data_IF_666462399207
#
_entry.id   IF_666462399207
#
_cell.length_a   1.000
_cell.length_b   1.000
_cell.length_c   1.000
_cell.angle_alpha   90.00
_cell.angle_beta   90.00
_cell.angle_gamma   90.00
#
_symmetry.space_group_name_H-M   'P 1'
#
loop_
_entity.id
_entity.type
_entity.pdbx_description
1 polymer ?
#
# COMPACT_ATOMS: atom_id res chain seq x y z
N UNK A 1 13.63 19.64 -6.15
CA UNK A 1 14.04 18.48 -6.10
C UNK A 1 13.85 18.10 -7.80
N UNK A 2 14.78 17.50 -8.00
CA UNK A 2 15.38 17.02 -9.67
C UNK A 2 14.19 15.91 -9.68
N UNK A 3 12.97 16.21 -10.61
CA UNK A 3 11.95 15.49 -11.05
C UNK A 3 12.44 14.05 -11.68
N UNK A 4 13.90 14.49 -12.07
CA UNK A 4 14.72 13.20 -13.36
C UNK A 4 15.09 12.14 -12.02
N UNK A 5 15.46 11.94 -10.56
CA UNK A 5 15.93 11.19 -9.20
C UNK A 5 15.46 10.06 -9.43
N UNK A 6 14.20 10.07 -9.84
CA UNK A 6 13.54 8.25 -9.67
C UNK A 6 13.50 7.74 -11.07
N UNK A 7 13.09 8.71 -12.40
CA UNK A 7 12.74 7.84 -13.68
C UNK A 7 12.07 6.32 -13.10
N UNK A 8 10.92 6.35 -12.49
CA UNK A 8 10.41 5.27 -12.39
C UNK A 8 9.43 4.44 -13.25
N UNK A 9 8.38 5.95 -13.94
CA UNK A 9 7.86 5.55 -14.56
C UNK A 9 8.06 5.45 -16.21
N UNK A 10 9.01 4.96 -16.10
CA UNK A 10 9.22 4.44 -17.89
C UNK A 10 8.95 3.06 -18.31
N UNK A 11 8.87 2.16 -19.17
CA UNK A 11 9.02 0.84 -19.37
C UNK A 11 9.40 -0.45 -18.45
N UNK A 12 8.93 -1.58 -17.75
CA UNK A 12 9.56 -2.15 -17.03
C UNK A 12 10.48 -2.58 -17.40
N UNK A 13 11.38 -2.92 -16.64
CA UNK A 13 12.66 -3.36 -16.80
C UNK A 13 13.69 -3.64 -15.30
N UNK A 14 14.05 -4.35 -14.92
CA UNK A 14 15.07 -4.73 -13.81
C UNK A 14 15.79 -3.15 -13.04
N UNK A 15 16.25 -2.26 -13.81
CA UNK A 15 16.43 -1.03 -12.87
C UNK A 15 15.41 -0.45 -12.71
N UNK A 16 14.07 -0.14 -13.10
CA UNK A 16 12.49 0.14 -12.69
C UNK A 16 12.23 -0.50 -11.64
N UNK A 17 12.27 -1.56 -11.58
CA UNK A 17 11.64 -2.76 -10.37
C UNK A 17 12.95 -2.42 -9.63
N UNK A 18 14.01 -1.90 -9.23
CA UNK A 18 14.73 -1.94 -8.67
C UNK A 18 15.02 -0.60 -7.61
N UNK A 19 14.67 0.60 -8.32
CA UNK A 19 13.56 1.88 -8.35
C UNK A 19 12.89 1.97 -7.42
N UNK A 20 11.79 1.18 -7.71
CA UNK A 20 10.45 0.68 -7.34
C UNK A 20 10.91 0.11 -5.78
N UNK A 21 11.27 -0.82 -5.60
CA UNK A 21 11.88 -1.17 -4.53
C UNK A 21 12.59 -0.49 -3.25
N UNK A 22 13.78 -0.13 -3.95
CA UNK A 22 14.08 1.01 -3.35
C UNK A 22 13.43 1.97 -2.43
N UNK A 23 12.39 2.63 -3.11
CA UNK A 23 11.41 3.49 -2.32
C UNK A 23 9.96 2.55 -1.82
N UNK A 24 10.00 0.81 -1.79
CA UNK A 24 8.95 0.19 -1.34
C UNK A 24 9.47 -0.77 -0.40
N UNK A 25 10.48 -1.11 -0.26
CA UNK A 25 10.87 -2.05 0.20
C UNK A 25 10.51 -2.16 2.00
N UNK A 26 10.58 -0.92 2.68
CA UNK A 26 10.57 -0.95 4.15
C UNK A 26 9.05 -0.24 4.44
N UNK A 27 8.23 -1.80 3.65
CA UNK A 27 6.36 -0.79 3.85
C UNK A 27 5.63 -0.98 5.15
N UNK A 28 6.29 -2.37 5.39
CA UNK A 28 5.84 -2.60 7.37
C UNK A 28 6.81 -2.04 8.09
N UNK A 29 6.61 -1.52 9.63
CA UNK A 29 7.26 -0.76 10.25
C UNK A 29 6.66 -1.29 11.61
N UNK A 30 7.47 -0.86 12.79
CA UNK A 30 6.88 -1.72 13.91
C UNK A 30 6.53 -0.38 14.84
N UNK A 31 5.20 -0.27 15.67
CA UNK A 31 5.10 0.53 16.12
C UNK A 31 4.95 0.40 17.69
N UNK A 32 5.35 1.47 18.46
CA UNK A 32 5.40 0.99 20.23
C UNK A 32 3.76 1.26 20.82
N UNK A 33 4.29 0.11 21.37
CA UNK A 33 2.98 -0.50 22.31
C UNK A 33 2.54 1.11 22.83
N UNK A 34 3.53 1.67 23.70
CA UNK A 34 2.38 3.39 24.73
C UNK A 34 2.36 3.96 23.38
N UNK A 35 2.88 4.13 22.51
CA UNK A 35 1.94 4.98 21.28
C UNK A 35 0.72 4.02 20.97
N UNK A 36 0.45 3.40 20.51
CA UNK A 36 -0.64 2.54 20.08
C UNK A 36 -1.79 2.76 21.24
N UNK A 37 -1.39 2.63 22.02
CA UNK A 37 -2.70 3.18 23.00
C UNK A 37 -2.39 4.35 23.53
N UNK A 38 -1.97 5.45 23.29
CA UNK A 38 -2.25 6.63 22.91
C UNK A 38 -3.14 6.88 22.07
N UNK A 39 -3.43 6.17 20.94
CA UNK A 39 -3.67 6.48 20.06
C UNK A 39 -5.60 5.90 20.41
N UNK A 40 -5.44 4.69 21.54
CA UNK A 40 -6.65 4.14 21.39
C UNK A 40 -6.99 3.30 20.18
N UNK A 41 -6.26 2.72 19.39
CA UNK A 41 -6.31 1.90 18.56
C UNK A 41 -5.46 0.60 18.49
N UNK A 42 -5.91 -0.13 19.45
CA UNK A 42 -4.83 -1.45 19.79
C UNK A 42 -5.72 -2.67 19.22
N UNK A 43 -6.87 -2.37 18.89
CA UNK A 43 -8.23 -3.50 18.54
C UNK A 43 -7.75 -3.27 16.61
N UNK A 44 -6.87 -2.27 16.32
CA UNK A 44 -6.94 -2.68 14.79
C UNK A 44 -5.59 -2.24 13.98
N UNK A 45 -4.81 -2.88 14.77
CA UNK A 45 -3.90 -3.24 14.13
C UNK A 45 -2.64 -4.60 14.50
N UNK A 46 -1.81 -5.53 13.61
CA UNK A 46 -1.61 -6.46 14.38
C UNK A 46 -0.91 -6.37 15.29
N UNK A 47 -0.91 -7.24 16.47
CA UNK A 47 0.64 -7.47 17.30
C UNK A 47 1.36 -8.27 17.07
N UNK A 48 3.09 -7.70 16.81
CA UNK A 48 3.57 -8.61 16.86
C UNK A 48 4.20 -9.81 18.55
N UNK A 49 4.63 -10.24 18.23
CA UNK A 49 5.32 -11.46 19.26
C UNK A 49 5.69 -10.50 20.62
N UNK A 50 6.65 -9.48 20.46
CA UNK A 50 7.35 -8.99 21.28
C UNK A 50 6.87 -7.82 21.60
N UNK A 51 4.84 -7.53 21.64
CA UNK A 51 3.80 -6.29 22.12
C UNK A 51 3.87 -5.29 21.49
N UNK A 52 4.78 -4.69 20.59
CA UNK A 52 4.43 -3.62 19.79
C UNK A 52 3.64 -4.22 18.48
N UNK A 53 3.48 -3.18 18.01
CA UNK A 53 2.44 -3.20 16.35
C UNK A 53 2.82 -3.32 14.87
N UNK A 54 2.85 -4.01 13.77
CA UNK A 54 2.76 -3.94 12.74
C UNK A 54 1.93 -2.61 12.19
N UNK A 55 2.64 -1.71 11.61
CA UNK A 55 1.49 -1.21 11.15
C UNK A 55 2.52 -0.16 9.36
N UNK A 56 1.43 0.38 8.35
CA UNK A 56 2.01 1.07 7.31
C UNK A 56 1.70 2.61 7.87
N UNK A 57 2.72 3.17 7.41
CA UNK A 57 2.48 4.79 7.23
C UNK A 57 1.72 4.94 5.94
N UNK A 58 1.00 6.07 6.03
CA UNK A 58 0.51 6.47 4.93
C UNK A 58 0.82 6.55 3.66
N UNK A 59 2.38 7.58 3.80
CA UNK A 59 3.38 7.61 2.68
C UNK A 59 3.74 6.42 1.71
N UNK A 60 4.29 5.23 2.78
CA UNK A 60 4.19 3.83 1.68
C UNK A 60 3.51 3.37 1.36
N UNK A 61 2.02 3.34 1.84
CA UNK A 61 0.74 2.86 1.29
C UNK A 61 0.13 3.60 -0.23
N UNK A 62 0.55 4.80 0.15
CA UNK A 62 0.35 5.57 -1.24
C UNK A 62 2.00 5.51 -2.38
N UNK A 63 2.83 5.46 -2.39
CA UNK A 63 3.97 4.52 -2.94
C UNK A 63 3.65 3.30 -3.34
N UNK A 64 3.04 2.08 -2.62
CA UNK A 64 2.36 1.11 -2.97
C UNK A 64 1.63 1.39 -4.27
N UNK A 65 0.52 2.26 -3.61
CA UNK A 65 -0.50 2.60 -4.50
C UNK A 65 0.15 2.97 -6.44
N UNK A 66 1.06 4.09 -6.03
CA UNK A 66 1.89 4.52 -7.19
C UNK A 66 2.41 3.15 -7.93
N UNK A 67 3.54 2.40 -7.40
CA UNK A 67 4.03 0.88 -8.05
C UNK A 67 2.76 0.49 -8.40
N UNK A 68 1.78 -0.02 -8.16
CA UNK A 68 0.61 -0.98 -8.45
C UNK A 68 0.14 -0.37 -9.42
N UNK A 69 -0.62 0.60 -9.85
CA UNK A 69 -0.63 1.87 -11.16
C UNK A 69 0.23 1.36 -11.69
N UNK A 70 1.44 1.61 -11.91
CA UNK A 70 2.33 1.51 -12.71
C UNK A 70 2.33 -0.08 -13.29
N UNK A 71 2.18 -0.95 -12.20
CA UNK A 71 2.79 -2.24 -12.73
C UNK A 71 0.96 -2.48 -13.43
N UNK A 72 0.22 -2.02 -13.25
CA UNK A 72 -1.20 -2.37 -14.28
C UNK A 72 -1.21 -2.44 -15.27
N UNK A 73 -0.04 -1.07 -15.51
CA UNK A 73 -0.24 -0.55 -16.82
C UNK A 73 0.56 -1.23 -17.54
N UNK A 74 1.14 -2.32 -17.16
CA UNK A 74 2.13 -3.49 -17.63
C UNK A 74 2.12 -4.51 -17.18
N UNK A 75 0.75 -5.13 -17.53
CA UNK A 75 0.11 -6.24 -17.40
C UNK A 75 0.84 -7.51 -17.87
N UNK A 76 1.71 -7.72 -19.67
CA UNK A 76 2.32 -8.58 -20.05
C UNK A 76 3.52 -8.72 -19.25
N UNK A 77 4.03 -8.06 -18.69
CA UNK A 77 5.24 -7.93 -18.23
C UNK A 77 5.12 -8.41 -16.42
N UNK A 78 4.29 -8.02 -15.51
CA UNK A 78 3.94 -8.12 -14.10
C UNK A 78 3.11 -8.92 -14.08
N UNK A 79 2.01 -9.12 -14.94
CA UNK A 79 0.90 -9.82 -14.17
C UNK A 79 0.62 -10.81 -15.72
N UNK A 80 1.51 -11.88 -15.82
CA UNK A 80 1.20 -12.17 -17.19
C UNK A 80 0.60 -13.19 -17.07
N UNK A 81 -0.52 -14.31 -17.70
CA UNK A 81 -1.28 -15.01 -18.06
C UNK A 81 -2.79 -14.95 -16.67
N UNK A 82 -3.17 -13.41 -16.64
CA UNK A 82 -4.25 -13.44 -15.56
C UNK A 82 -5.24 -14.07 -16.24
N UNK A 83 -6.69 -14.49 -15.21
CA UNK A 83 -7.61 -15.18 -15.75
C UNK A 83 -8.53 -13.90 -15.27
N UNK A 84 -9.60 -13.99 -15.84
CA UNK A 84 -10.67 -12.77 -15.79
C UNK A 84 -10.98 -12.45 -14.44
N UNK A 85 -11.08 -13.28 -13.75
CA UNK A 85 -11.36 -13.12 -12.36
C UNK A 85 -10.17 -12.02 -11.40
N UNK A 86 -8.84 -12.53 -12.05
CA UNK A 86 -8.02 -11.51 -11.69
C UNK A 86 -7.82 -10.53 -12.00
N UNK A 87 -8.77 -10.22 -13.77
CA UNK A 87 -8.15 -8.82 -13.97
C UNK A 87 -9.06 -7.98 -13.52
N UNK A 88 -10.43 -8.47 -12.78
CA UNK A 88 -11.30 -8.22 -11.89
C UNK A 88 -11.25 -7.39 -10.75
N UNK A 89 -10.53 -8.28 -10.26
CA UNK A 89 -9.86 -8.01 -8.65
C UNK A 89 -8.77 -6.72 -8.53
N UNK A 90 -8.18 -6.94 -10.33
CA UNK A 90 -7.20 -6.21 -10.18
C UNK A 90 -7.45 -4.67 -10.34
N UNK A 91 -8.57 -4.92 -10.82
CA UNK A 91 -9.25 -3.36 -11.55
C UNK A 91 -9.49 -2.61 -10.06
N UNK A 92 -10.37 -3.24 -9.77
CA UNK A 92 -10.78 -3.03 -8.11
C UNK A 92 -9.79 -2.59 -7.18
N UNK A 93 -8.58 -3.22 -7.47
CA UNK A 93 -7.59 -2.73 -6.56
C UNK A 93 -6.69 -0.88 -7.15
N UNK A 94 -6.67 -1.08 -8.59
CA UNK A 94 -6.09 0.18 -8.98
C UNK A 94 -7.66 1.10 -8.84
N UNK A 95 -8.45 1.03 -8.65
CA UNK A 95 -9.96 1.73 -8.20
C UNK A 95 -9.43 2.29 -6.61
N UNK A 96 -9.24 1.73 -5.63
CA UNK A 96 -9.56 1.62 -3.89
C UNK A 96 -7.56 2.37 -4.27
N UNK A 97 -6.60 2.55 -4.80
CA UNK A 97 -5.72 2.60 -4.94
C UNK A 97 -5.65 4.35 -5.56
N UNK A 98 -6.56 4.56 -6.46
CA UNK A 98 -7.07 6.02 -6.78
C UNK A 98 -7.83 6.84 -6.04
N UNK A 99 -8.88 6.09 -4.95
CA UNK A 99 -9.48 6.63 -4.00
C UNK A 99 -8.78 7.53 -2.94
N UNK A 100 -7.38 6.48 -2.57
CA UNK A 100 -6.82 6.69 -1.37
C UNK A 100 -5.85 7.90 -1.80
N UNK A 101 -4.98 8.18 -2.94
CA UNK A 101 -5.03 8.69 -3.55
C UNK A 101 -5.41 10.09 -3.88
N UNK A 102 -6.58 10.52 -4.02
CA UNK A 102 -7.81 11.71 -4.05
C UNK A 102 -7.64 12.02 -2.51
N UNK A 103 -8.00 11.08 -1.82
CA UNK A 103 -8.06 11.67 -0.20
C UNK A 103 -7.05 12.05 0.19
N UNK A 104 -5.76 11.75 0.18
CA UNK A 104 -3.99 12.29 0.76
C UNK A 104 -4.04 13.43 0.09
N UNK A 105 -4.44 13.67 -1.16
CA UNK A 105 -4.12 14.72 -2.19
C UNK A 105 -5.37 16.22 -1.76
N UNK A 106 -6.26 15.49 -0.92
CA UNK A 106 -6.64 16.60 -0.56
C UNK A 106 -6.51 17.08 0.99
N UNK A 107 -6.17 16.27 1.33
CA UNK A 107 -5.84 15.94 2.94
C UNK A 107 -4.80 17.02 3.28
N UNK A 108 -3.89 16.73 1.92
CA UNK A 108 -2.23 17.54 2.22
C UNK A 108 -2.57 18.48 0.71
N UNK A 109 -3.72 19.15 0.15
CA UNK A 109 -3.10 19.39 -0.60
C UNK A 109 -2.28 21.02 -0.26
N UNK A 110 -1.04 20.65 -1.13
CA UNK A 110 -0.83 21.70 -2.13
C UNK A 110 -0.77 23.12 -2.37
N UNK A 111 -0.88 23.88 -1.88
CA UNK A 111 -1.72 25.50 -2.43
C UNK A 111 -0.76 26.31 -2.89
N UNK A 112 0.48 25.92 -3.54
CA UNK A 112 1.70 26.68 -4.62
C UNK A 112 1.00 26.90 -5.68
N UNK A 113 0.83 28.26 -6.22
CA UNK A 113 -0.08 28.34 -7.69
C UNK A 113 0.79 27.35 -8.89
N UNK A 114 -0.01 26.48 -9.21
CA UNK A 114 0.20 26.09 -10.59
C UNK A 114 -0.20 27.10 -11.69
N UNK A 115 1.00 28.07 -12.44
CA UNK A 115 0.91 28.83 -13.18
C UNK A 115 0.58 28.16 -14.49
N UNK A 116 0.31 29.60 -15.37
CA UNK A 116 0.25 28.67 -16.67
C UNK A 116 1.20 29.57 -17.88
N UNK A 117 1.73 29.35 -18.57
CA UNK A 117 3.00 30.08 -19.76
C UNK A 117 2.24 29.49 -21.28
N UNK A 118 2.56 29.92 -22.48
CA UNK A 118 2.38 29.89 -24.03
C UNK A 118 3.54 29.02 -24.32
N UNK A 119 3.65 28.54 -24.93
CA UNK A 119 4.84 27.55 -25.77
C UNK A 119 4.70 28.26 -27.27
N UNK A 120 5.18 28.17 -27.83
CA UNK A 120 5.85 28.56 -29.13
C UNK A 120 5.07 28.08 -30.20
N UNK A 121 5.36 26.62 -29.72
CA UNK A 121 4.31 25.83 -30.58
C UNK A 121 3.52 25.13 -30.45
N UNK A 122 2.60 25.39 -29.32
CA UNK A 122 1.27 24.97 -29.00
C UNK A 122 0.14 26.03 -28.34
N UNK A 123 -0.59 26.24 -29.21
CA UNK A 123 -2.28 27.39 -29.51
C UNK A 123 -2.37 27.16 -28.10
N UNK A 124 -2.26 26.02 -26.70
CA UNK A 124 -3.07 26.01 -25.73
C UNK A 124 -1.80 26.72 -24.10
N UNK A 125 -2.16 27.10 -23.73
CA UNK A 125 -1.59 27.46 -22.31
C UNK A 125 -1.52 26.26 -22.06
N UNK A 126 -0.19 26.37 -21.57
CA UNK A 126 0.38 24.89 -20.72
C UNK A 126 0.53 25.21 -19.58
N UNK A 127 0.74 24.09 -18.44
CA UNK A 127 1.57 24.56 -17.04
C UNK A 127 2.89 24.50 -17.10
N UNK A 128 3.27 25.89 -16.26
CA UNK A 128 4.53 25.21 -15.40
C UNK A 128 4.72 25.12 -14.63
N UNK A 129 5.80 23.61 -14.58
CA UNK A 129 5.89 22.28 -14.04
C UNK A 129 7.06 23.04 -13.14
N UNK A 130 7.29 24.11 -12.68
CA UNK A 130 9.23 24.75 -12.16
C UNK A 130 8.32 25.77 -11.36
N UNK A 131 7.78 24.72 -10.19
CA UNK A 131 6.41 25.15 -8.81
C UNK A 131 7.50 24.76 -7.57
N UNK A 132 7.51 25.81 -6.85
CA UNK A 132 8.51 25.58 -5.39
C UNK A 132 7.34 25.16 -4.77
N UNK A 133 7.58 23.98 -3.83
CA UNK A 133 6.96 22.88 -3.47
C UNK A 133 8.00 22.97 -1.61
N UNK A 134 7.12 22.66 -0.91
CA UNK A 134 7.50 22.03 0.81
C UNK A 134 7.61 20.68 0.69
N UNK A 135 8.79 20.34 1.17
CA UNK A 135 9.13 18.78 1.12
C UNK A 135 9.96 18.60 2.13
N UNK A 136 9.80 17.27 2.60
CA UNK A 136 9.88 16.42 4.06
C UNK A 136 11.41 16.30 3.49
N UNK A 137 12.31 15.60 4.67
CA UNK A 137 13.80 15.17 4.12
C UNK A 137 13.28 13.98 4.47
N UNK A 138 13.04 13.87 3.00
CA UNK A 138 12.99 12.16 2.35
C UNK A 138 13.94 11.33 3.07
N UNK A 139 15.30 11.04 3.09
CA UNK A 139 16.23 10.72 3.12
C UNK A 139 15.76 10.07 4.69
N UNK A 140 16.10 11.20 5.56
CA UNK A 140 15.59 11.16 7.21
C UNK A 140 14.69 10.06 7.27
N UNK A 141 13.26 10.16 6.55
CA UNK A 141 12.02 9.05 7.11
C UNK A 141 12.44 8.06 6.69
N UNK A 142 12.96 8.07 5.46
CA UNK A 142 13.25 6.20 4.35
C UNK A 142 14.07 5.80 5.58
N UNK A 143 15.37 6.69 6.40
CA UNK A 143 16.27 5.68 7.77
C UNK A 143 15.30 5.66 8.96
N UNK A 144 14.11 6.10 8.83
CA UNK A 144 13.75 5.53 9.97
C UNK A 144 12.43 4.42 9.49
N UNK A 145 12.03 4.37 8.50
CA UNK A 145 10.97 3.25 8.13
C UNK A 145 12.29 1.94 8.17
N UNK A 146 13.51 2.02 7.21
CA UNK A 146 14.66 0.77 7.20
C UNK A 146 14.93 0.73 9.13
N UNK A 147 15.13 1.34 9.90
CA UNK A 147 15.41 1.54 11.32
C UNK A 147 14.06 0.35 12.11
N UNK A 148 12.51 0.64 11.74
CA UNK A 148 11.83 0.33 12.03
C UNK A 148 11.21 -1.20 11.19
N UNK A 149 12.01 -1.74 10.34
CA UNK A 149 10.87 -2.51 9.09
C UNK A 149 10.93 -3.93 9.44
N UNK A 150 9.49 -4.29 9.53
CA UNK A 150 9.21 -5.45 9.87
C UNK A 150 9.45 -6.39 8.62
N UNK A 151 9.68 -7.38 8.89
CA UNK A 151 9.88 -8.21 7.26
C UNK A 151 8.47 -9.62 7.39
N UNK A 152 7.51 -8.86 6.81
CA UNK A 152 6.24 -9.83 6.82
C UNK A 152 6.92 -11.29 6.63
N UNK A 153 7.47 -11.35 6.08
CA UNK A 153 8.39 -13.07 5.31
C UNK A 153 8.98 -13.60 6.22
N UNK A 154 9.14 -13.21 7.74
CA UNK A 154 9.55 -14.11 8.53
C UNK A 154 8.93 -15.23 8.74
N UNK A 155 8.84 -16.21 8.94
CA UNK A 155 8.08 -17.79 9.43
C UNK A 155 7.76 -17.41 10.67
N UNK A 156 6.54 -18.03 10.95
CA UNK A 156 5.87 -17.87 12.42
C UNK A 156 5.65 -16.26 12.75
N UNK A 157 6.23 -15.05 12.42
CA UNK A 157 6.30 -13.96 13.08
C UNK A 157 4.43 -13.50 12.79
N UNK A 158 4.10 -13.81 11.49
CA UNK A 158 2.50 -13.24 10.96
C UNK A 158 1.77 -14.62 11.27
N UNK A 159 0.85 -14.82 12.42
CA UNK A 159 -0.12 -16.40 12.64
C UNK A 159 -1.34 -15.65 12.60
N UNK A 160 -2.08 -15.91 11.32
CA UNK A 160 -3.94 -16.27 11.42
C UNK A 160 -4.64 -16.50 12.27
N UNK A 161 -5.26 -15.77 13.41
CA UNK A 161 -6.38 -16.76 14.30
C UNK A 161 -7.07 -17.71 13.70
N UNK A 162 -7.40 -17.72 12.40
CA UNK A 162 -8.36 -18.70 11.72
C UNK A 162 -7.65 -19.91 10.55
N UNK A 163 -6.58 -19.06 10.12
CA UNK A 163 -6.10 -19.68 9.17
C UNK A 163 -4.28 -20.32 9.60
N UNK A 164 -3.64 -19.89 10.83
CA UNK A 164 -2.59 -20.27 11.13
C UNK A 164 -1.14 -19.43 10.38
N UNK A 165 -0.27 -19.89 10.22
CA UNK A 165 1.30 -19.11 9.37
C UNK A 165 0.72 -18.66 8.91
N UNK A 166 0.84 -17.16 8.15
CA UNK A 166 0.66 -16.82 6.70
C UNK A 166 2.10 -17.27 5.46
N UNK A 167 2.70 -16.65 6.45
CA UNK A 167 3.70 -17.20 5.49
C UNK A 167 5.09 -19.00 5.80
N UNK A 168 4.51 -20.13 5.57
CA UNK A 168 5.23 -20.68 6.52
C UNK A 168 6.35 -21.14 5.82
N UNK A 169 6.61 -20.89 4.65
CA UNK A 169 7.69 -21.34 3.67
C UNK A 169 8.45 -19.89 3.77
N UNK A 170 8.21 -18.56 4.15
CA UNK A 170 9.06 -17.23 4.66
C UNK A 170 8.52 -16.94 2.47
N UNK A 171 9.90 -16.41 1.98
CA UNK A 171 9.37 -15.64 0.64
C UNK A 171 9.07 -17.04 -0.09
N UNK A 172 9.27 -17.69 -0.20
CA UNK A 172 9.10 -18.90 -0.71
C UNK A 172 7.25 -19.28 -1.10
N UNK A 173 6.59 -18.82 0.21
CA UNK A 173 5.43 -19.12 0.64
C UNK A 173 4.12 -18.48 -1.07
N UNK A 174 3.34 -19.89 -1.25
CA UNK A 174 2.73 -18.99 -2.50
C UNK A 174 1.18 -18.88 -2.41
N UNK A 175 0.54 -17.42 -2.52
CA UNK A 175 -0.74 -17.24 -2.05
C UNK A 175 -1.32 -17.61 -3.51
N UNK A 176 -2.38 -18.37 -3.29
CA UNK A 176 -3.37 -18.33 -4.62
C UNK A 176 -4.08 -16.99 -5.21
N UNK A 177 -3.85 -16.08 -4.22
CA UNK A 177 -4.62 -14.45 -5.10
C UNK A 177 -3.08 -13.66 -5.30
N UNK A 178 -3.17 -13.17 -6.13
CA UNK A 178 -2.48 -12.76 -6.84
C UNK A 178 -2.07 -10.95 -6.42
N UNK A 179 -4.05 -10.41 -6.39
CA UNK A 179 -4.37 -9.34 -6.99
C UNK A 179 -4.44 -8.33 -5.64
N UNK A 180 -4.14 -8.96 -3.86
CA UNK A 180 -4.31 -7.91 -2.78
C UNK A 180 -5.64 -7.78 -2.75
N UNK A 181 -6.86 -8.53 -3.11
CA UNK A 181 -8.11 -8.58 -2.05
C UNK A 181 -8.53 -9.18 -1.58
N UNK A 182 -9.23 -9.39 -0.22
CA UNK A 182 -9.96 -10.44 0.51
C UNK A 182 -10.53 -11.09 -0.45
N UNK A 183 -11.16 -12.36 -0.60
CA UNK A 183 -12.12 -13.11 -0.81
C UNK A 183 -13.24 -12.92 -0.07
N UNK A 184 -14.45 -12.59 -0.66
CA UNK A 184 -15.74 -12.52 0.25
C UNK A 184 -15.67 -14.52 0.61
N UNK A 185 -15.01 -13.83 2.13
CA UNK A 185 -15.35 -15.24 2.73
C UNK A 185 -16.66 -15.27 3.57
N UNK A 186 -18.12 -15.89 2.97
CA UNK A 186 -18.52 -16.58 3.72
C UNK A 186 -18.41 -17.86 4.04
N UNK A 187 -18.08 -18.51 5.49
CA UNK A 187 -18.53 -20.29 5.69
C UNK A 187 -19.73 -20.15 5.48
N UNK A 188 -19.47 -21.53 4.19
CA UNK A 188 -21.27 -22.57 3.83
C UNK A 188 -21.71 -22.46 5.15
N UNK A 189 -22.73 -21.92 5.29
CA UNK A 189 -23.80 -22.19 6.08
C UNK A 189 -23.94 -21.21 7.48
N UNK A 190 -23.07 -19.92 7.55
CA UNK A 190 -22.66 -19.15 8.70
C UNK A 190 -23.41 -18.08 8.15
N UNK A 191 -24.46 -17.32 9.55
CA UNK A 191 -24.79 -15.75 8.65
C UNK A 191 -23.99 -14.57 8.62
N UNK A 192 -24.33 -13.80 8.31
CA UNK A 192 -23.70 -12.66 8.19
C UNK A 192 -22.79 -12.21 9.92
N UNK A 193 -24.36 -12.21 10.94
CA UNK A 193 -24.10 -11.73 12.38
C UNK A 193 -23.33 -12.57 12.94
N UNK A 194 -23.28 -14.03 12.86
CA UNK A 194 -22.74 -15.10 13.04
C UNK A 194 -20.91 -14.83 12.86
N UNK A 195 -21.10 -14.44 11.42
CA UNK A 195 -19.43 -13.66 10.90
C UNK A 195 -18.77 -13.06 11.93
N UNK A 196 -19.85 -11.62 12.18
CA UNK A 196 -18.78 -10.26 12.33
C UNK A 196 -18.83 -10.87 14.12
N UNK A 197 -19.92 -11.48 14.73
CA UNK A 197 -19.52 -11.75 15.90
C UNK A 197 -18.39 -13.08 16.71
N UNK A 198 -18.27 -13.53 15.56
CA UNK A 198 -16.69 -14.89 15.32
C UNK A 198 -15.68 -14.20 15.11
N UNK A 199 -15.55 -13.10 14.27
CA UNK A 199 -14.19 -12.18 13.64
C UNK A 199 -14.18 -11.31 14.68
N UNK A 200 -15.04 -10.90 15.77
CA UNK A 200 -15.25 -9.28 16.65
C UNK A 200 -14.36 -10.18 17.89
N UNK A 201 -15.06 -11.18 18.20
CA UNK A 201 -14.49 -11.91 19.08
C UNK A 201 -12.58 -12.25 18.99
N UNK A 202 -12.63 -12.38 17.90
CA UNK A 202 -11.02 -13.22 17.70
C UNK A 202 -9.95 -11.79 17.40
N UNK A 203 -10.78 -10.64 17.69
CA UNK A 203 -9.78 -9.47 17.78
C UNK A 203 -9.46 -9.11 15.61
N UNK A 204 -10.23 -9.31 14.69
CA UNK A 204 -10.01 -9.44 13.43
C UNK A 204 -11.08 -8.32 12.82
N UNK A 205 -10.57 -7.64 12.05
CA UNK A 205 -11.47 -6.52 11.09
C UNK A 205 -12.27 -7.37 10.24
N UNK A 206 -13.72 -7.24 9.77
CA UNK A 206 -14.37 -7.88 8.99
C UNK A 206 -13.98 -7.18 7.49
N UNK A 207 -13.24 -6.01 7.30
CA UNK A 207 -12.73 -5.57 6.01
C UNK A 207 -14.06 -5.24 5.55
N UNK A 208 -15.32 -5.14 5.75
CA UNK A 208 -16.71 -4.17 5.79
C UNK A 208 -16.41 -2.59 6.43
N UNK A 209 -16.36 -1.50 6.14
CA UNK A 209 -16.25 -0.03 6.75
C UNK A 209 -18.04 -0.71 7.66
N UNK A 210 -18.68 -0.09 8.45
CA UNK A 210 -19.76 -0.23 8.94
C UNK A 210 -20.80 0.60 8.10
N UNK A 211 -21.49 0.63 7.66
CA UNK A 211 -22.48 1.49 7.27
C UNK A 211 -23.08 2.46 8.04
#
# INVERSE_FOLDING_TARGET
MDTHKYSIMGPPSPEVDAKWDDLTQFFFTEFPYEDMKKLGRENEAIQLPNGNFMVLYTVNHLLHCLKRLHHSRHPDYYFPNMTEAEKIKGNKHDMHCLEDLVQEVICHADTAPYTTRWYQKDPRPTGNSDILHECVNWDMLKDEFKRKHVNPWEPGLLVHPVFGPVVPDGKNTVFPERMGFPNDFLHVGETEEEYEERIHRLGISSGRDPE
#
